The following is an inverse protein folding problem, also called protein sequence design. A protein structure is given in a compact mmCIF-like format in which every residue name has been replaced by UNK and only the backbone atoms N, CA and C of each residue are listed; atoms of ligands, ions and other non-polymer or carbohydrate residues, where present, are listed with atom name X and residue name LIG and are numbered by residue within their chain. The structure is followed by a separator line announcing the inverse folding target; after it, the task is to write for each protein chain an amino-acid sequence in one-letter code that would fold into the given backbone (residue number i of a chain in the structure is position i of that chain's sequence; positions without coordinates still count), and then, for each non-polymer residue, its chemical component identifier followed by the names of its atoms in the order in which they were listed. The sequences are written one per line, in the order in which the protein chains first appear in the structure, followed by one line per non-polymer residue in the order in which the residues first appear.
data_IF_502818747495
#
_entry.id   IF_502818747495
#
_cell.length_a   1.000
_cell.length_b   1.000
_cell.length_c   1.000
_cell.angle_alpha   90.00
_cell.angle_beta   90.00
_cell.angle_gamma   90.00
#
_symmetry.space_group_name_H-M   'P 1'
#
loop_
_entity.id
_entity.type
_entity.pdbx_description
1 polymer ?
#
# COMPACT_ATOMS: atom_id res chain seq x y z
N UNK A 1 16.42 -2.52 -3.18
CA UNK A 1 15.81 -3.29 -2.34
C UNK A 1 15.07 -2.88 -1.50
N UNK A 2 14.02 -3.82 -0.96
CA UNK A 2 12.60 -3.54 -0.15
C UNK A 2 12.48 -4.37 0.21
N UNK A 3 11.16 -4.10 1.24
CA UNK A 3 10.48 -4.57 2.16
C UNK A 3 9.43 -4.74 2.51
N UNK A 4 9.19 -5.97 2.53
CA UNK A 4 7.20 -6.28 3.03
C UNK A 4 7.50 -6.54 4.58
N UNK A 5 7.34 -5.08 5.39
CA UNK A 5 7.29 -4.98 7.00
C UNK A 5 5.94 -5.24 7.61
N UNK A 6 5.73 -6.03 8.42
CA UNK A 6 4.40 -5.76 9.50
C UNK A 6 3.95 -4.65 9.95
N UNK A 7 2.68 -4.69 10.27
CA UNK A 7 2.29 -3.06 11.04
C UNK A 7 1.74 -3.92 12.35
N UNK A 8 2.68 -4.17 13.57
CA UNK A 8 2.11 -4.35 14.48
C UNK A 8 0.60 -3.73 15.01
N UNK A 9 0.82 -4.50 16.06
CA UNK A 9 -0.91 -3.89 16.36
C UNK A 9 -1.26 -3.08 17.14
N UNK A 10 0.32 -2.35 17.58
CA UNK A 10 0.58 -1.04 18.24
C UNK A 10 0.66 0.41 16.92
N UNK A 11 0.48 -0.14 15.61
CA UNK A 11 0.91 0.58 14.68
C UNK A 11 2.30 0.92 13.91
N UNK A 12 2.97 0.40 15.22
CA UNK A 12 4.70 0.35 13.93
C UNK A 12 4.62 -0.36 13.16
N UNK A 13 5.88 0.03 12.54
CA UNK A 13 6.53 -0.91 11.22
C UNK A 13 7.23 -1.93 11.89
N UNK A 14 7.29 -2.88 11.51
CA UNK A 14 7.60 -4.52 12.13
C UNK A 14 9.47 -4.30 11.38
N UNK A 15 10.45 -3.30 11.67
CA UNK A 15 11.85 -3.44 11.81
C UNK A 15 12.61 -2.34 12.85
N UNK A 16 13.04 -2.48 13.65
CA UNK A 16 14.24 -1.36 13.99
C UNK A 16 14.41 -0.15 12.68
N UNK A 17 14.32 1.12 12.99
CA UNK A 17 14.78 1.95 12.21
C UNK A 17 16.09 2.02 11.22
N UNK A 18 17.37 1.82 12.10
CA UNK A 18 18.40 1.54 11.51
C UNK A 18 18.05 0.37 10.65
N UNK A 19 17.18 -0.23 10.78
CA UNK A 19 17.16 -1.86 9.50
C UNK A 19 16.18 -1.13 7.88
N UNK A 20 15.40 0.07 8.95
CA UNK A 20 14.30 0.41 7.54
C UNK A 20 15.44 1.29 6.89
N UNK A 21 16.14 2.10 7.39
CA UNK A 21 16.74 3.27 6.98
C UNK A 21 17.73 2.58 5.56
N UNK A 22 18.56 1.65 5.47
CA UNK A 22 19.31 0.50 5.05
C UNK A 22 18.65 0.08 3.82
N UNK A 23 17.48 0.32 3.40
CA UNK A 23 16.23 -0.17 2.42
C UNK A 23 16.08 1.13 1.12
N UNK A 24 15.68 0.75 -0.19
CA UNK A 24 15.19 1.76 -0.85
C UNK A 24 13.80 2.15 -0.76
N UNK A 25 13.03 1.36 -0.21
CA UNK A 25 11.50 1.24 -0.12
C UNK A 25 11.13 0.40 1.03
N UNK A 26 10.09 0.80 1.71
CA UNK A 26 9.43 -0.03 2.59
C UNK A 26 8.00 -0.23 2.38
N UNK A 27 7.33 -1.07 1.66
CA UNK A 27 5.74 -1.70 1.98
C UNK A 27 5.85 -1.96 3.41
N UNK A 28 4.34 -1.24 4.16
CA UNK A 28 3.91 -1.97 5.12
C UNK A 28 2.44 -2.23 5.22
N UNK A 29 2.23 -3.52 5.44
CA UNK A 29 0.96 -4.23 5.54
C UNK A 29 0.07 -5.18 7.01
N UNK A 30 -0.85 -5.54 6.92
CA UNK A 30 -1.58 -5.88 8.49
C UNK A 30 -1.47 -7.44 7.39
N UNK A 31 -1.05 -8.00 8.73
CA UNK A 31 -0.93 -9.54 8.22
C UNK A 31 -1.40 -10.29 9.94
N UNK A 32 -2.00 -9.70 10.80
CA UNK A 32 -2.88 -10.40 12.19
C UNK A 32 -3.57 -9.41 12.71
N UNK A 33 -4.34 -10.13 13.38
CA UNK A 33 -5.42 -9.70 14.16
C UNK A 33 -6.53 -8.79 13.51
N UNK A 34 -6.79 -9.56 12.35
CA UNK A 34 -8.00 -9.00 11.61
C UNK A 34 -9.23 -8.66 11.86
N UNK A 35 -9.45 -9.19 13.33
CA UNK A 35 -10.90 -8.94 13.71
C UNK A 35 -10.84 -7.86 15.10
N UNK A 36 -9.47 -6.83 14.91
CA UNK A 36 -9.94 -5.59 15.49
C UNK A 36 -11.01 -4.68 15.48
N UNK A 37 -11.50 -3.74 16.54
CA UNK A 37 -12.41 -2.43 16.17
C UNK A 37 -11.90 -2.21 14.82
N UNK A 38 -13.49 -1.22 14.74
CA UNK A 38 -12.69 -0.58 13.32
C UNK A 38 -12.36 0.58 13.36
N UNK A 39 -12.64 1.18 14.73
CA UNK A 39 -11.35 2.62 15.27
C UNK A 39 -9.79 2.21 15.79
N UNK A 40 -9.88 0.75 16.44
CA UNK A 40 -8.43 0.22 16.57
C UNK A 40 -8.04 0.09 15.36
N UNK A 41 -8.58 -0.67 14.08
CA UNK A 41 -8.23 -0.75 13.11
C UNK A 41 -7.00 -0.12 12.28
N UNK A 42 -8.65 1.13 12.23
CA UNK A 42 -8.01 2.08 11.76
C UNK A 42 -6.78 3.53 12.05
N UNK A 43 -6.74 3.42 13.50
CA UNK A 43 -5.83 3.65 14.40
C UNK A 43 -4.34 3.55 14.24
N UNK A 44 -4.22 1.89 14.31
CA UNK A 44 -3.12 0.83 13.87
C UNK A 44 -2.84 1.30 12.20
N UNK A 45 -3.09 1.37 11.59
CA UNK A 45 -3.36 1.75 10.14
C UNK A 45 -2.66 3.54 9.74
N UNK A 46 -2.95 4.37 10.49
CA UNK A 46 -2.82 5.53 11.06
C UNK A 46 -1.41 5.77 11.14
N UNK A 47 -1.39 4.88 12.55
CA UNK A 47 -0.04 5.15 12.69
C UNK A 47 1.16 4.86 12.97
N UNK A 48 0.98 3.35 11.37
CA UNK A 48 2.01 3.10 10.82
C UNK A 48 2.28 4.25 9.39
N UNK A 49 1.80 5.18 8.94
CA UNK A 49 1.89 6.34 8.34
C UNK A 49 2.58 7.29 9.11
N UNK A 50 3.06 7.62 10.25
CA UNK A 50 3.62 8.61 10.86
C UNK A 50 5.35 7.82 10.74
N UNK A 51 5.59 6.57 10.40
CA UNK A 51 6.58 6.07 10.59
C UNK A 51 7.18 6.69 8.99
N UNK A 52 8.52 7.55 8.92
CA UNK A 52 9.46 8.45 8.20
C UNK A 52 9.72 7.29 7.36
N UNK A 53 10.15 5.76 7.37
CA UNK A 53 10.14 4.82 6.20
C UNK A 53 9.43 4.09 5.25
N UNK A 54 8.10 4.49 5.80
CA UNK A 54 7.05 3.95 5.34
C UNK A 54 6.79 4.64 3.50
N UNK A 55 7.09 3.42 2.58
CA UNK A 55 6.85 4.36 1.26
C UNK A 55 5.51 3.90 0.65
N UNK A 56 4.74 2.59 1.02
CA UNK A 56 3.74 2.23 0.51
C UNK A 56 2.94 1.62 1.48
N UNK A 57 1.17 1.85 1.70
CA UNK A 57 0.73 0.62 2.15
C UNK A 57 0.13 -0.39 0.94
N UNK A 58 0.75 -1.81 1.50
CA UNK A 58 0.58 -3.16 0.95
C UNK A 58 -1.25 -3.22 1.04
N UNK A 59 -1.64 -4.18 0.26
CA UNK A 59 -3.15 -4.47 -0.22
C UNK A 59 -3.89 -4.09 1.10
N UNK A 60 -4.32 -3.14 1.42
CA UNK A 60 -4.87 -2.37 2.55
C UNK A 60 -6.04 -2.44 3.30
N UNK A 61 -7.29 -3.45 2.42
CA UNK A 61 -7.79 -4.00 3.06
C UNK A 61 -7.84 -5.41 3.48
N UNK A 62 -6.65 -6.09 3.53
CA UNK A 62 -6.45 -7.37 3.67
C UNK A 62 -7.32 -8.70 3.00
N UNK A 63 -8.55 -8.38 2.33
CA UNK A 63 -9.12 -8.94 1.80
C UNK A 63 -8.85 -10.33 1.37
N UNK A 64 -9.53 -11.72 0.79
CA UNK A 64 -8.88 -12.45 -0.30
C UNK A 64 -10.46 -12.79 -0.42
N UNK A 65 -10.19 -12.50 -1.85
CA UNK A 65 -11.36 -12.70 -2.98
C UNK A 65 -12.32 -14.20 -2.59
N UNK A 66 -13.29 -14.48 -2.37
CA UNK A 66 -13.71 -16.27 -1.94
C UNK A 66 -13.06 -16.62 -0.79
N UNK A 67 -12.62 -15.54 0.27
CA UNK A 67 -12.23 -16.25 1.29
C UNK A 67 -12.57 -15.38 2.67
N UNK A 68 -11.87 -14.45 2.27
CA UNK A 68 -11.72 -13.31 3.57
C UNK A 68 -12.06 -12.39 3.08
N UNK A 69 -13.19 -11.65 3.63
CA UNK A 69 -13.41 -10.13 3.87
C UNK A 69 -12.84 -9.36 4.13
N UNK A 70 -12.47 -7.89 3.95
CA UNK A 70 -12.05 -6.98 4.38
C UNK A 70 -12.36 -6.85 6.20
N UNK A 71 -10.79 -6.65 6.62
CA UNK A 71 -11.11 -6.11 7.78
C UNK A 71 -11.63 -4.52 8.06
N UNK A 72 -12.59 -4.81 9.18
CA UNK A 72 -13.32 -3.06 9.52
C UNK A 72 -11.97 -2.19 9.31
N UNK A 73 -12.25 -1.03 8.67
CA UNK A 73 -11.37 -0.16 8.46
C UNK A 73 -12.17 0.92 7.98
N UNK A 74 -11.81 2.44 8.18
CA UNK A 74 -12.27 3.66 7.65
C UNK A 74 -11.04 3.63 6.40
N UNK A 75 -11.72 3.42 5.31
CA UNK A 75 -10.72 3.72 4.21
C UNK A 75 -10.69 5.26 3.71
N UNK A 76 -11.61 5.53 4.44
CA UNK A 76 -11.81 7.33 3.69
C UNK A 76 -10.32 8.10 4.65
N UNK A 77 -10.66 7.59 5.85
CA UNK A 77 -9.27 8.45 6.65
C UNK A 77 -7.83 7.71 6.36
N UNK A 78 -8.03 6.63 5.51
CA UNK A 78 -6.56 6.19 5.45
C UNK A 78 -6.23 6.50 4.76
N UNK A 79 -7.10 6.56 3.39
CA UNK A 79 -6.61 7.43 1.87
C UNK A 79 -6.64 9.05 2.52
N UNK A 80 -6.98 9.94 3.02
CA UNK A 80 -6.90 11.26 3.58
C UNK A 80 -5.53 10.90 4.27
N UNK A 81 -5.22 10.28 5.11
CA UNK A 81 -3.97 10.29 5.79
C UNK A 81 -3.00 9.78 5.05
N UNK A 82 -2.81 8.51 4.00
CA UNK A 82 -1.82 8.72 2.95
C UNK A 82 -1.61 9.75 1.66
N UNK A 83 -2.72 10.63 1.38
CA UNK A 83 -2.58 11.69 0.68
C UNK A 83 -1.64 12.67 1.50
N UNK A 84 -2.13 13.05 2.62
CA UNK A 84 -1.23 14.26 3.44
C UNK A 84 -0.16 13.88 4.41
N UNK A 85 0.59 12.88 4.04
CA UNK A 85 1.17 12.24 4.71
C UNK A 85 2.54 11.89 3.47
N UNK A 86 1.99 11.35 2.10
CA UNK A 86 3.01 11.51 1.06
C UNK A 86 3.25 9.66 1.10
N UNK A 87 2.38 9.09 1.41
CA UNK A 87 2.24 7.15 1.46
C UNK A 87 1.90 6.93 0.19
N UNK A 88 2.38 6.02 -0.38
CA UNK A 88 1.52 5.63 -1.86
C UNK A 88 0.44 4.42 -0.95
N UNK A 89 -0.39 4.09 -2.03
CA UNK A 89 -1.13 3.04 -1.89
C UNK A 89 -1.28 1.58 -2.62
N UNK A 90 -1.28 0.50 -2.40
CA UNK A 90 -1.08 -0.48 -3.40
C UNK A 90 -2.85 -0.72 -4.05
N UNK A 91 -2.10 -1.24 -5.29
CA UNK A 91 -3.05 -2.26 -6.06
C UNK A 91 -2.75 -3.14 -6.57
N UNK A 92 -2.87 -4.48 -5.41
CA UNK A 92 -2.20 -5.47 -4.90
C UNK A 92 -3.00 -6.58 -6.07
N UNK A 93 -2.24 -7.18 -7.42
CA UNK A 93 -2.53 -7.27 -8.72
C UNK A 93 -2.74 -8.96 -8.23
N UNK A 94 -2.44 -9.58 -7.38
CA UNK A 94 -2.61 -11.02 -7.28
C UNK A 94 -4.57 -11.19 -7.67
N UNK A 95 -4.62 -12.06 -8.11
CA UNK A 95 -6.22 -12.77 -8.60
C UNK A 95 -7.25 -13.13 -7.45
N UNK A 96 -6.35 -13.19 -6.46
CA UNK A 96 -6.75 -13.19 -4.54
C UNK A 96 -7.19 -12.47 -4.26
N UNK A 97 -6.58 -10.99 -4.76
CA UNK A 97 -6.96 -10.25 -3.86
C UNK A 97 -7.00 -8.43 -4.51
N UNK A 98 -6.56 -8.56 -5.72
CA UNK A 98 -7.13 -6.96 -6.59
C UNK A 98 -7.58 -6.02 -5.28
N UNK A 99 -6.30 -5.99 -4.54
CA UNK A 99 -7.30 -4.59 -3.51
C UNK A 99 -5.97 -3.97 -3.32
N UNK A 100 -5.74 -2.29 -3.40
CA UNK A 100 -7.10 -1.26 -3.43
C UNK A 100 -8.09 -1.66 -4.34
N UNK A 101 -9.30 -2.17 -4.42
CA UNK A 101 -10.41 -2.12 -5.08
C UNK A 101 -10.60 -0.74 -6.17
N UNK A 102 -10.45 -0.81 -7.14
CA UNK A 102 -10.65 0.18 -8.32
C UNK A 102 -11.61 1.47 -7.83
N UNK A 103 -12.78 1.07 -7.17
CA UNK A 103 -13.24 2.54 -6.22
C UNK A 103 -12.29 3.21 -5.73
N UNK A 104 -11.92 2.32 -4.84
CA UNK A 104 -11.33 3.06 -3.68
C UNK A 104 -10.23 3.89 -4.25
N UNK A 105 -9.21 2.90 -5.31
CA UNK A 105 -8.38 3.57 -6.17
C UNK A 105 -8.74 5.09 -6.85
N UNK A 106 -10.07 4.51 -7.51
CA UNK A 106 -10.32 6.50 -7.98
C UNK A 106 -10.45 7.35 -6.97
N UNK A 107 -11.15 7.05 -5.79
CA UNK A 107 -11.40 7.74 -4.65
C UNK A 107 -10.20 8.41 -4.19
N UNK A 108 -8.76 7.56 -4.07
CA UNK A 108 -7.57 7.76 -3.63
C UNK A 108 -6.51 8.52 -4.37
N UNK A 109 -7.03 8.47 -6.05
CA UNK A 109 -6.55 9.10 -6.75
C UNK A 109 -6.97 10.85 -6.60
N UNK A 110 -8.24 11.04 -6.64
CA UNK A 110 -9.17 11.89 -6.39
C UNK A 110 -8.37 12.99 -5.20
N UNK A 111 -8.12 12.37 -4.54
CA UNK A 111 -7.49 12.88 -3.08
C UNK A 111 -5.49 13.29 -2.79
N UNK A 112 -5.58 12.99 -4.57
CA UNK A 112 -4.04 12.95 -4.83
C UNK A 112 -2.92 12.22 -4.05
N UNK A 113 -3.30 10.97 -3.44
CA UNK A 113 -2.74 9.76 -3.47
C UNK A 113 -1.75 9.04 -4.51
N UNK A 114 -0.56 8.96 -4.68
CA UNK A 114 0.23 8.38 -5.94
C UNK A 114 -0.19 6.80 -5.14
N UNK A 115 -0.35 5.97 -6.50
CA UNK A 115 -0.90 4.54 -6.00
C UNK A 115 0.69 3.81 -6.66
N UNK A 116 1.18 2.51 -6.28
CA UNK A 116 1.59 1.56 -6.89
C UNK A 116 1.26 0.04 -7.01
N UNK A 117 1.48 -0.29 -7.92
CA UNK A 117 1.04 -1.77 -8.61
C UNK A 117 1.97 -2.79 -8.49
N UNK A 118 1.41 -4.13 -7.36
CA UNK A 118 2.61 -4.80 -6.97
C UNK A 118 1.57 -6.11 -7.59
N UNK A 119 2.83 -6.99 -7.83
CA UNK A 119 2.25 -8.41 -8.56
C UNK A 119 2.16 -9.54 -7.27
N UNK A 120 2.95 -9.03 -6.20
CA UNK A 120 2.76 -9.91 -4.87
C UNK A 120 3.71 -11.49 -5.67
N UNK A 121 4.37 -11.28 -6.37
CA UNK A 121 4.56 -12.52 -6.91
C UNK A 121 5.85 -13.60 -6.22
N UNK A 122 5.02 -14.91 -6.05
CA UNK A 122 5.95 -15.80 -5.13
C UNK A 122 6.16 -16.83 -6.31
N UNK A 123 6.53 -16.21 -7.10
CA UNK A 123 6.75 -17.29 -8.41
C UNK A 123 6.96 -16.36 -9.61
N UNK A 124 7.63 -16.68 -10.49
CA UNK A 124 7.98 -15.83 -12.03
C UNK A 124 6.59 -15.86 -12.69
N UNK A 125 6.02 -16.83 -12.77
CA UNK A 125 4.56 -16.48 -13.84
C UNK A 125 3.70 -15.78 -12.52
N UNK A 126 4.05 -15.47 -11.70
CA UNK A 126 2.99 -14.80 -10.66
C UNK A 126 3.34 -12.80 -11.10
N UNK A 127 4.90 -13.04 -11.97
CA UNK A 127 5.04 -11.59 -12.18
C UNK A 127 4.11 -11.15 -13.27
N UNK A 128 3.29 -11.91 -14.20
CA UNK A 128 1.91 -11.65 -14.97
C UNK A 128 0.75 -11.29 -14.60
N UNK A 129 0.52 -11.19 -13.04
CA UNK A 129 -0.48 -10.82 -12.80
C UNK A 129 -0.04 -8.92 -12.26
N UNK A 130 0.89 -8.70 -13.03
CA UNK A 130 0.71 -7.17 -13.14
C UNK A 130 -0.65 -6.36 -14.21
N UNK A 131 -0.85 -7.32 -15.18
CA UNK A 131 -1.93 -6.83 -16.04
C UNK A 131 -3.27 -6.98 -15.43
N UNK A 132 -3.84 -7.83 -14.31
CA UNK A 132 -4.50 -7.61 -13.54
C UNK A 132 -4.88 -6.14 -12.64
N UNK A 133 -3.60 -5.58 -12.45
CA UNK A 133 -3.06 -4.45 -11.38
C UNK A 133 -3.55 -2.98 -12.46
N UNK A 134 -3.08 -3.12 -13.71
CA UNK A 134 -2.73 -2.41 -14.45
C UNK A 134 -4.54 -2.32 -15.20
N UNK A 135 -5.69 -2.98 -15.39
CA UNK A 135 -6.84 -3.29 -15.43
C UNK A 135 -7.57 -2.62 -14.69
N UNK A 136 -7.45 -3.14 -13.14
CA UNK A 136 -8.26 -2.38 -11.99
C UNK A 136 -7.92 -0.52 -12.04
N UNK A 137 -6.21 -0.36 -12.44
CA UNK A 137 -5.80 0.78 -12.57
C UNK A 137 -6.70 1.97 -13.64
N UNK A 138 -7.09 1.20 -14.67
CA UNK A 138 -7.56 1.88 -16.14
C UNK A 138 -8.82 1.66 -15.34
N UNK A 139 -9.57 1.53 -14.80
CA UNK A 139 -10.88 1.08 -14.22
C UNK A 139 -11.11 2.03 -13.50
N UNK A 140 -10.23 2.73 -12.20
CA UNK A 140 -9.98 3.87 -11.96
C UNK A 140 -9.48 5.07 -12.24
N UNK A 141 -9.54 5.02 -13.63
CA UNK A 141 -9.14 5.98 -14.63
C UNK A 141 -8.18 7.03 -14.21
N UNK A 142 -6.71 6.02 -13.36
CA UNK A 142 -5.71 5.87 -13.61
C UNK A 142 -4.44 6.40 -14.11
N UNK A 143 -3.87 7.58 -14.63
CA UNK A 143 -2.99 7.60 -15.45
C UNK A 143 -1.55 7.63 -15.05
N UNK A 144 -0.59 7.79 -16.01
CA UNK A 144 0.63 7.68 -15.44
C UNK A 144 1.14 8.03 -14.25
N UNK A 145 0.73 9.45 -14.62
CA UNK A 145 1.16 10.48 -13.64
C UNK A 145 0.71 10.21 -12.42
N UNK A 146 -0.14 9.07 -12.39
CA UNK A 146 -0.58 8.75 -10.78
C UNK A 146 0.04 7.53 -10.27
N UNK A 147 0.60 7.03 -11.15
CA UNK A 147 0.91 5.15 -10.76
C UNK A 147 2.38 5.36 -10.42
N UNK A 148 3.04 4.86 -9.47
CA UNK A 148 4.64 4.91 -8.89
C UNK A 148 5.66 4.12 -9.72
N UNK A 149 4.98 3.15 -10.70
CA UNK A 149 5.64 1.80 -11.58
C UNK A 149 6.26 2.84 -12.43
N UNK A 150 4.97 3.77 -12.82
CA UNK A 150 5.63 4.54 -14.12
C UNK A 150 6.33 5.45 -14.60
N UNK A 151 7.00 5.60 -12.90
CA UNK A 151 8.27 6.58 -13.41
C UNK A 151 10.03 5.76 -13.16
N UNK A 152 10.90 6.46 -13.69
CA UNK A 152 12.03 6.10 -13.41
C UNK A 152 12.34 5.19 -12.28
N UNK A 153 13.63 4.10 -12.10
CA UNK A 153 14.00 4.25 -11.09
C UNK A 153 14.37 4.89 -9.68
N UNK A 154 15.45 5.83 -10.30
CA UNK A 154 15.81 7.35 -9.67
C UNK A 154 15.02 7.71 -8.78
N UNK A 155 13.61 8.27 -9.48
CA UNK A 155 12.54 9.25 -9.55
C UNK A 155 11.21 8.27 -8.12
N UNK A 156 11.38 6.48 -8.55
CA UNK A 156 10.89 5.93 -7.43
C UNK A 156 11.77 5.69 -6.04
N UNK A 157 12.69 5.98 -6.02
CA UNK A 157 13.68 5.38 -5.08
C UNK A 157 13.75 7.47 -4.53
N UNK A 158 13.56 8.30 -5.11
CA UNK A 158 13.44 9.56 -4.34
C UNK A 158 12.34 9.94 -4.23
N UNK A 159 11.27 9.17 -4.44
CA UNK A 159 9.86 9.21 -4.01
C UNK A 159 10.02 8.55 -2.39
N UNK A 160 10.63 6.97 -2.64
CA UNK A 160 10.85 6.52 -1.05
C UNK A 160 11.47 6.97 -0.15
N UNK A 161 12.60 8.41 -0.33
CA UNK A 161 13.93 8.66 0.58
C UNK A 161 13.26 10.25 0.70
N UNK A 162 11.66 11.08 0.02
CA UNK A 162 11.55 12.74 0.67
C UNK A 162 10.90 12.28 1.77
N UNK A 163 10.40 11.28 2.95
CA UNK A 163 9.68 11.43 3.63
C UNK A 163 10.90 11.18 4.98
N UNK A 164 11.90 10.50 4.53
CA UNK A 164 13.34 10.08 5.57
C UNK A 164 13.87 11.07 6.28
N UNK A 165 13.18 12.48 5.93
CA UNK A 165 13.86 14.31 6.35
C UNK A 165 13.77 14.98 5.71
#
# INVERSE_FOLDING_TARGET
KGIEADILQDGRVDYEDRVLEGLDFVIASIHSRFNMGPREMTARMLAAMDNPYLTIIGHPTGRLLLSRDPYPIDLDAVIEKAAASGVAMEINADPHRLDLDWRLARKARDAGVVISIGADAHSVAGLGYVDYGVGMARKAWLGREHVLNARPAEEFVGFAKRRRG
#
